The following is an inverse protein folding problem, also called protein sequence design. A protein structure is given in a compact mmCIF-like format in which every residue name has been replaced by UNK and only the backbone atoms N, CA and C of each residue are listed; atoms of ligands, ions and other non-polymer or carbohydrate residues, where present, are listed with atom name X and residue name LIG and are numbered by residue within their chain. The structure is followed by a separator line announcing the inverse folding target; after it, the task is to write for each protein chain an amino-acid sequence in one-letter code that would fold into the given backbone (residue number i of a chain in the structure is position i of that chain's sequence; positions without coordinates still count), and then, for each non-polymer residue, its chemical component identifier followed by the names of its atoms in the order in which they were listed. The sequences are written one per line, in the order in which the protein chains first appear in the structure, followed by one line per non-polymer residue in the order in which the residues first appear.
data_IF_347935513390
#
_entry.id   IF_347935513390
#
_cell.length_a   1.000
_cell.length_b   1.000
_cell.length_c   1.000
_cell.angle_alpha   90.00
_cell.angle_beta   90.00
_cell.angle_gamma   90.00
#
_symmetry.space_group_name_H-M   'P 1'
#
loop_
_entity.id
_entity.type
_entity.pdbx_description
1 polymer ?
#
# COMPACT_ATOMS: atom_id res chain seq x y z
N UNK A 1 -16.96 69.03 -27.42
CA UNK A 1 -16.28 69.64 -26.42
C UNK A 1 -16.36 68.41 -25.39
N UNK A 2 -15.30 68.71 -24.48
CA UNK A 2 -14.71 67.75 -24.15
C UNK A 2 -15.65 67.65 -22.01
N UNK A 3 -14.94 66.55 -21.50
CA UNK A 3 -15.37 66.36 -20.29
C UNK A 3 -16.72 66.05 -19.31
N UNK A 4 -16.84 65.61 -18.12
CA UNK A 4 -16.46 64.20 -18.03
C UNK A 4 -17.34 63.80 -16.59
N UNK A 5 -16.65 62.93 -16.02
CA UNK A 5 -16.99 62.72 -14.68
C UNK A 5 -18.42 61.19 -14.48
N UNK A 6 -18.05 59.79 -14.82
CA UNK A 6 -17.11 59.04 -13.36
C UNK A 6 -18.31 58.97 -12.24
N UNK A 7 -18.80 57.64 -12.24
CA UNK A 7 -18.59 56.58 -10.91
C UNK A 7 -19.11 55.27 -11.54
N UNK A 8 -18.12 54.97 -11.23
CA UNK A 8 -18.23 53.22 -10.48
C UNK A 8 -18.96 52.83 -9.51
N UNK A 9 -19.51 51.43 -8.61
CA UNK A 9 -19.28 49.96 -9.27
C UNK A 9 -20.20 49.74 -8.29
N UNK A 10 -20.87 48.38 -8.35
CA UNK A 10 -21.09 47.21 -7.34
C UNK A 10 -21.88 46.03 -8.18
N UNK A 11 -21.04 45.59 -9.14
CA UNK A 11 -21.50 44.04 -9.17
C UNK A 11 -20.73 43.45 -8.71
N UNK A 12 -21.32 42.90 -7.60
CA UNK A 12 -21.41 41.52 -6.85
C UNK A 12 -20.98 40.16 -7.64
N UNK A 13 -19.57 40.28 -8.25
CA UNK A 13 -19.17 38.68 -8.81
C UNK A 13 -19.11 37.48 -7.52
N UNK A 14 -19.55 37.16 -7.20
CA UNK A 14 -19.46 35.91 -6.72
C UNK A 14 -18.91 35.08 -7.03
N UNK A 15 -17.24 35.29 -6.61
CA UNK A 15 -16.36 34.07 -7.35
C UNK A 15 -17.05 33.25 -6.71
N UNK A 16 -17.30 31.82 -7.12
CA UNK A 16 -17.70 30.43 -7.08
C UNK A 16 -16.09 30.37 -6.99
N UNK A 17 -15.50 29.83 -6.54
CA UNK A 17 -14.00 29.30 -5.95
C UNK A 17 -13.88 27.86 -7.12
N UNK A 18 -13.79 27.09 -7.91
CA UNK A 18 -13.04 26.35 -8.18
C UNK A 18 -11.59 26.04 -7.82
N UNK A 19 -11.84 25.20 -6.76
CA UNK A 19 -10.29 24.34 -5.64
C UNK A 19 -11.33 23.77 -5.17
N UNK A 20 -12.32 22.48 -5.61
CA UNK A 20 -12.36 21.28 -4.84
C UNK A 20 -12.69 19.75 -6.09
N UNK A 21 -12.11 19.91 -7.54
CA UNK A 21 -12.64 18.62 -8.48
C UNK A 21 -11.19 18.45 -9.23
N UNK A 22 -10.31 19.22 -9.09
CA UNK A 22 -9.28 19.02 -10.01
C UNK A 22 -8.42 17.84 -9.19
N UNK A 23 -8.26 17.59 -7.73
CA UNK A 23 -7.63 16.82 -7.17
C UNK A 23 -8.34 15.28 -6.91
N UNK A 24 -9.26 15.26 -7.43
CA UNK A 24 -10.47 13.93 -7.54
C UNK A 24 -10.32 12.92 -9.11
N UNK A 25 -10.46 14.58 -10.07
CA UNK A 25 -10.12 13.66 -11.56
C UNK A 25 -8.52 13.07 -11.51
N UNK A 26 -7.61 14.00 -11.40
CA UNK A 26 -6.10 13.50 -11.57
C UNK A 26 -5.62 12.36 -10.66
N UNK A 27 -6.14 12.22 -9.90
CA UNK A 27 -5.83 10.74 -8.77
C UNK A 27 -6.38 9.80 -9.38
N UNK A 28 -7.66 9.80 -9.80
CA UNK A 28 -8.22 8.68 -10.56
C UNK A 28 -7.49 8.58 -11.69
N UNK A 29 -7.39 9.35 -12.97
CA UNK A 29 -5.95 8.69 -13.84
C UNK A 29 -5.04 8.46 -13.34
N UNK A 30 -4.26 8.61 -12.45
CA UNK A 30 -3.08 8.19 -12.07
C UNK A 30 -3.19 6.62 -11.59
N UNK A 31 -4.73 6.68 -11.24
CA UNK A 31 -4.63 5.04 -10.11
C UNK A 31 -4.96 3.90 -11.40
N UNK A 32 -5.65 4.72 -12.50
CA UNK A 32 -6.13 4.02 -13.95
C UNK A 32 -4.76 3.50 -14.50
N UNK A 33 -3.83 4.21 -14.56
CA UNK A 33 -2.28 3.98 -15.05
C UNK A 33 -1.38 3.08 -14.79
N UNK A 34 -1.74 3.26 -12.96
CA UNK A 34 -1.12 2.39 -11.83
C UNK A 34 -1.82 0.66 -12.34
N UNK A 35 -3.17 0.75 -12.48
CA UNK A 35 -3.52 -0.37 -12.37
C UNK A 35 -3.45 -1.12 -13.91
N UNK A 36 -3.12 -0.70 -14.64
CA UNK A 36 -2.63 -0.75 -16.07
C UNK A 36 -1.62 -1.45 -16.21
N UNK A 37 -0.05 -0.77 -15.33
CA UNK A 37 0.98 -1.19 -15.32
C UNK A 37 1.02 -2.67 -14.48
N UNK A 38 0.19 -2.37 -13.28
CA UNK A 38 -0.01 -3.67 -12.78
C UNK A 38 -0.52 -4.85 -13.28
N UNK A 39 -1.57 -5.03 -14.11
CA UNK A 39 -1.90 -5.81 -15.22
C UNK A 39 -1.08 -5.94 -16.08
N UNK A 40 -0.11 -5.32 -16.47
CA UNK A 40 1.19 -5.72 -17.94
C UNK A 40 2.17 -6.64 -16.89
N UNK A 41 2.31 -5.82 -15.68
CA UNK A 41 3.12 -6.87 -15.06
C UNK A 41 2.91 -8.05 -14.84
N UNK A 42 1.67 -8.63 -14.52
CA UNK A 42 1.24 -9.70 -14.21
C UNK A 42 1.22 -10.73 -14.87
N UNK A 43 0.31 -10.06 -16.26
CA UNK A 43 0.97 -10.72 -17.68
C UNK A 43 2.54 -10.99 -18.33
N UNK A 44 3.20 -10.22 -17.64
CA UNK A 44 5.21 -10.61 -18.25
C UNK A 44 5.25 -11.82 -17.17
N UNK A 45 4.67 -11.68 -15.83
CA UNK A 45 5.07 -12.75 -14.97
C UNK A 45 4.58 -13.78 -15.22
N UNK A 46 2.95 -13.89 -15.18
CA UNK A 46 2.46 -15.57 -15.79
C UNK A 46 3.17 -15.97 -17.14
N UNK A 47 4.09 -15.41 -18.05
CA UNK A 47 4.59 -15.65 -19.18
C UNK A 47 6.00 -15.83 -18.80
N UNK A 48 6.24 -15.91 -17.65
CA UNK A 48 8.08 -16.22 -17.18
C UNK A 48 7.91 -17.51 -16.28
N UNK A 49 7.85 -18.63 -16.45
CA UNK A 49 7.90 -20.00 -15.31
C UNK A 49 9.39 -19.72 -14.40
N UNK A 50 9.95 -18.71 -14.72
CA UNK A 50 11.03 -19.38 -13.62
C UNK A 50 10.52 -17.60 -12.39
N UNK A 51 9.30 -16.91 -12.20
CA UNK A 51 8.55 -16.36 -11.60
C UNK A 51 7.38 -16.86 -10.99
N UNK A 52 8.22 -17.64 -9.59
CA UNK A 52 7.38 -18.89 -9.19
C UNK A 52 6.82 -17.43 -8.25
N UNK A 53 5.11 -17.96 -8.40
CA UNK A 53 3.60 -17.46 -7.52
C UNK A 53 4.00 -17.89 -6.18
N UNK A 54 3.60 -17.18 -5.50
CA UNK A 54 2.86 -17.65 -3.95
C UNK A 54 1.74 -17.43 -3.48
N UNK A 55 1.15 -18.27 -2.48
CA UNK A 55 0.06 -18.30 -2.27
C UNK A 55 -0.12 -18.21 -0.50
N UNK A 56 -0.82 -16.99 -0.09
CA UNK A 56 -0.77 -16.41 0.94
C UNK A 56 -2.73 -16.91 1.75
N UNK A 57 -2.53 -16.81 2.87
CA UNK A 57 -4.26 -16.67 3.25
C UNK A 57 -4.02 -16.42 4.89
N UNK A 58 -5.04 -15.15 5.17
CA UNK A 58 -5.20 -14.47 6.32
C UNK A 58 -6.72 -14.22 6.91
N UNK A 59 -7.37 -14.35 7.72
CA UNK A 59 -8.89 -13.63 7.28
C UNK A 59 -9.92 -13.84 6.57
N UNK A 60 -9.47 -15.22 6.13
CA UNK A 60 -10.65 -15.76 5.55
C UNK A 60 -10.46 -15.55 3.54
N UNK A 61 -9.28 -14.54 3.76
CA UNK A 61 -8.87 -14.36 2.48
C UNK A 61 -7.76 -15.18 1.79
N UNK A 62 -8.02 -15.21 0.77
CA UNK A 62 -6.71 -15.85 0.20
C UNK A 62 -6.18 -15.36 -1.11
N UNK A 63 -4.93 -14.96 -1.64
CA UNK A 63 -4.45 -14.50 -2.44
C UNK A 63 -3.24 -15.13 -2.92
N UNK A 64 -2.96 -15.59 -4.43
CA UNK A 64 -2.42 -15.73 -5.50
C UNK A 64 -1.45 -14.86 -6.22
N UNK A 65 -0.10 -14.94 -5.68
CA UNK A 65 0.81 -13.59 -6.66
C UNK A 65 2.23 -13.61 -6.32
N UNK A 66 2.94 -12.68 -6.57
CA UNK A 66 4.45 -12.02 -6.65
C UNK A 66 4.81 -11.39 -5.17
N UNK A 67 5.67 -11.82 -4.56
CA UNK A 67 6.32 -10.60 -3.57
C UNK A 67 6.85 -9.49 -4.17
N UNK A 68 6.14 -8.22 -4.51
CA UNK A 68 6.77 -6.85 -4.77
C UNK A 68 7.74 -6.46 -3.81
N UNK A 69 7.44 -6.82 -2.38
CA UNK A 69 8.11 -5.89 -1.26
C UNK A 69 8.38 -6.87 -0.11
N UNK A 70 9.08 -6.90 0.35
CA UNK A 70 9.42 -7.43 2.13
C UNK A 70 9.58 -6.17 2.95
N UNK A 71 8.95 -5.89 3.76
CA UNK A 71 8.73 -5.13 4.45
C UNK A 71 9.79 -5.40 5.56
N UNK A 72 10.87 -4.90 6.35
CA UNK A 72 12.13 -5.25 6.71
C UNK A 72 11.01 -5.14 8.14
N UNK A 73 10.74 -6.19 9.24
CA UNK A 73 10.30 -5.99 10.17
C UNK A 73 10.74 -7.19 10.73
N UNK A 74 12.07 -7.87 10.70
CA UNK A 74 12.30 -9.02 11.53
C UNK A 74 12.57 -8.23 12.64
N UNK A 75 12.11 -8.42 13.47
CA UNK A 75 11.92 -8.32 15.16
C UNK A 75 12.30 -9.47 16.12
N UNK A 76 13.45 -10.11 16.16
CA UNK A 76 13.74 -10.85 17.22
C UNK A 76 14.09 -10.36 18.71
N UNK A 77 12.41 -9.88 18.99
CA UNK A 77 12.54 -9.12 20.58
C UNK A 77 12.60 -10.09 21.52
N UNK A 78 13.19 -10.75 22.56
CA UNK A 78 13.15 -11.69 23.38
C UNK A 78 12.90 -10.48 24.73
N UNK A 79 11.83 -10.54 25.25
CA UNK A 79 11.90 -10.06 26.76
C UNK A 79 11.81 -10.90 27.78
N UNK A 80 12.83 -11.02 28.59
CA UNK A 80 13.19 -12.16 29.82
C UNK A 80 12.48 -10.78 31.17
N UNK A 81 11.49 -11.69 31.51
CA UNK A 81 10.96 -10.84 33.04
C UNK A 81 11.90 -11.82 34.46
N UNK A 82 11.85 -11.20 35.16
CA UNK A 82 12.92 -11.42 36.64
C UNK A 82 12.19 -12.88 37.30
N UNK A 83 11.34 -13.56 36.57
CA UNK A 83 11.16 -14.65 37.12
C UNK A 83 12.01 -15.69 36.54
N UNK A 84 12.32 -16.96 36.75
CA UNK A 84 12.94 -17.57 36.19
C UNK A 84 12.00 -18.84 35.23
N UNK A 85 12.36 -18.63 33.94
CA UNK A 85 11.65 -19.39 33.20
C UNK A 85 10.39 -18.59 32.40
N UNK A 86 10.19 -17.25 32.63
CA UNK A 86 9.10 -16.12 31.87
C UNK A 86 10.01 -15.66 31.06
N UNK A 87 9.82 -15.91 29.99
CA UNK A 87 9.90 -15.20 28.37
C UNK A 87 9.00 -14.99 27.57
N UNK A 88 9.26 -14.00 26.51
CA UNK A 88 8.32 -13.35 25.66
C UNK A 88 9.06 -13.17 24.65
N UNK A 89 9.16 -13.94 23.55
CA UNK A 89 9.66 -14.36 22.25
C UNK A 89 8.87 -13.51 21.05
N UNK A 90 8.66 -12.68 20.30
CA UNK A 90 8.01 -12.14 18.83
C UNK A 90 8.81 -13.15 18.05
N UNK A 91 7.87 -13.47 16.93
CA UNK A 91 8.65 -13.56 15.48
C UNK A 91 7.87 -13.08 14.84
N UNK A 92 8.79 -12.65 13.61
CA UNK A 92 8.07 -12.38 12.10
C UNK A 92 6.96 -11.42 12.18
N UNK A 93 6.94 -10.07 12.49
CA UNK A 93 6.50 -8.71 11.90
C UNK A 93 6.71 -9.05 10.58
N UNK A 94 6.65 -9.29 9.65
CA UNK A 94 7.32 -9.69 8.28
C UNK A 94 5.55 -8.88 7.75
N UNK A 95 6.20 -7.55 7.06
CA UNK A 95 4.99 -7.04 6.34
C UNK A 95 5.51 -7.39 5.03
N UNK A 96 4.86 -7.88 3.87
CA UNK A 96 4.84 -8.30 2.91
C UNK A 96 3.66 -7.63 1.64
N UNK A 97 4.49 -7.16 0.81
CA UNK A 97 3.24 -6.57 -0.36
C UNK A 97 3.65 -7.45 -1.33
N UNK A 98 2.23 -8.04 -2.04
CA UNK A 98 1.83 -8.75 -3.21
C UNK A 98 1.39 -8.13 -4.18
N UNK A 99 1.53 -8.12 -5.52
CA UNK A 99 1.16 -8.14 -6.67
C UNK A 99 0.35 -9.47 -7.05
N UNK A 100 -1.25 -9.20 -6.76
CA UNK A 100 -1.92 -10.62 -6.91
C UNK A 100 -2.54 -11.17 -8.48
N UNK A 101 -2.61 -12.01 -8.89
CA UNK A 101 -2.84 -11.91 -10.62
C UNK A 101 -3.74 -11.34 -10.84
N UNK A 102 -4.77 -10.99 -10.02
CA UNK A 102 -6.40 -9.96 -10.40
C UNK A 102 -5.48 -8.56 -10.75
N UNK A 103 -3.98 -8.61 -10.60
CA UNK A 103 -3.42 -7.19 -10.64
C UNK A 103 -3.97 -6.20 -9.56
N UNK A 104 -4.18 -6.61 -8.73
CA UNK A 104 -4.56 -5.92 -7.25
C UNK A 104 -3.30 -5.56 -6.46
N UNK A 105 -3.36 -5.29 -5.60
CA UNK A 105 -1.62 -4.84 -4.54
C UNK A 105 -2.65 -5.62 -3.29
N UNK A 106 -1.62 -6.46 -2.50
CA UNK A 106 -2.47 -6.82 -0.95
C UNK A 106 -1.14 -6.67 -0.04
N UNK A 107 -1.55 -6.16 1.19
CA UNK A 107 -0.52 -6.30 2.21
C UNK A 107 -0.82 -7.72 3.02
N UNK A 108 0.18 -8.29 3.15
CA UNK A 108 0.21 -9.49 4.01
C UNK A 108 0.90 -9.73 5.14
N UNK A 109 0.64 -9.34 6.81
CA UNK A 109 1.59 -9.79 7.41
C UNK A 109 0.90 -11.00 8.43
N UNK A 110 1.93 -11.07 9.08
CA UNK A 110 2.46 -12.25 9.82
C UNK A 110 2.75 -12.00 11.14
N UNK A 111 2.59 -12.38 12.46
CA UNK A 111 3.16 -11.97 13.77
C UNK A 111 2.68 -13.75 14.46
N UNK A 112 3.83 -13.85 15.45
CA UNK A 112 4.47 -15.04 15.97
C UNK A 112 4.91 -14.61 17.45
N UNK A 113 4.25 -15.18 18.57
CA UNK A 113 4.36 -14.38 20.01
C UNK A 113 4.37 -16.09 20.36
N UNK A 114 5.86 -16.28 21.42
CA UNK A 114 5.75 -17.53 21.89
C UNK A 114 6.32 -16.97 23.48
N UNK A 115 5.13 -17.37 24.84
CA UNK A 115 5.63 -17.41 26.20
C UNK A 115 6.68 -18.51 26.91
N UNK A 116 7.16 -18.04 27.85
CA UNK A 116 8.16 -19.18 28.17
C UNK A 116 6.58 -19.76 29.72
N UNK A 117 6.18 -19.30 30.13
CA UNK A 117 5.66 -19.55 31.88
C UNK A 117 4.32 -18.98 31.74
N UNK A 118 2.94 -19.46 31.78
CA UNK A 118 2.48 -20.49 30.96
C UNK A 118 3.21 -20.78 29.87
N UNK A 119 3.32 -21.79 28.76
CA UNK A 119 3.96 -21.33 27.61
C UNK A 119 2.56 -21.53 26.98
N UNK A 120 2.40 -20.10 26.12
CA UNK A 120 1.33 -19.63 25.29
C UNK A 120 2.02 -19.43 24.17
N UNK A 121 1.49 -20.13 22.86
CA UNK A 121 1.99 -19.57 21.56
C UNK A 121 0.40 -18.98 20.93
N UNK A 122 0.89 -17.58 20.16
CA UNK A 122 -0.10 -16.46 19.66
C UNK A 122 0.42 -16.50 17.87
N UNK A 123 -0.20 -16.87 17.20
CA UNK A 123 -0.07 -16.78 15.89
C UNK A 123 -1.61 -15.78 15.51
N UNK A 124 -0.87 -14.69 15.17
CA UNK A 124 -2.49 -13.74 14.35
C UNK A 124 -1.48 -13.58 12.68
N UNK A 125 -1.85 -13.93 11.83
CA UNK A 125 -2.11 -12.47 10.26
C UNK A 125 -2.98 -12.03 9.84
N UNK A 126 -2.27 -10.75 8.66
CA UNK A 126 -3.67 -10.24 8.30
C UNK A 126 -3.48 -10.35 6.93
N UNK A 127 -4.45 -10.17 6.22
CA UNK A 127 -4.36 -9.85 4.89
C UNK A 127 -5.68 -9.31 3.96
N UNK A 128 -4.97 -7.98 3.80
CA UNK A 128 -6.23 -7.29 3.30
C UNK A 128 -5.69 -6.47 1.59
N UNK A 129 -6.55 -6.21 0.99
CA UNK A 129 -6.42 -5.75 -0.58
C UNK A 129 -5.83 -3.90 -0.37
N UNK A 130 -5.02 -3.38 -0.81
CA UNK A 130 -4.14 -1.82 -0.61
C UNK A 130 -5.10 -1.04 -1.74
N UNK A 131 -6.14 -0.05 -0.68
CA UNK A 131 -6.97 0.83 -1.67
C UNK A 131 -5.63 1.95 -2.10
N UNK A 132 -6.60 2.42 -3.20
CA UNK A 132 -5.65 3.60 -3.82
C UNK A 132 -5.04 4.55 -2.87
N UNK A 133 -5.90 5.26 -1.75
CA UNK A 133 -5.00 6.03 -0.58
C UNK A 133 -4.08 5.15 0.02
N UNK A 134 -4.22 3.88 -0.13
CA UNK A 134 -3.04 3.08 1.20
C UNK A 134 -1.32 3.08 0.21
N UNK A 135 -2.10 3.56 -1.33
CA UNK A 135 -0.45 3.37 -2.25
C UNK A 135 -0.37 4.84 -2.76
N UNK A 136 -0.82 6.22 -1.83
CA UNK A 136 -0.61 7.04 -2.56
C UNK A 136 0.82 7.64 -1.33
N UNK A 137 1.69 7.97 -1.40
CA UNK A 137 3.30 8.17 -1.04
C UNK A 137 2.88 9.23 0.16
N UNK A 138 4.33 9.61 1.02
CA UNK A 138 3.97 10.89 1.52
C UNK A 138 4.69 12.04 1.19
N UNK A 139 5.10 11.53 -0.20
CA UNK A 139 5.95 12.51 -0.97
C UNK A 139 5.52 13.56 -1.72
N UNK A 140 3.71 12.72 -1.83
CA UNK A 140 3.26 14.00 -3.24
C UNK A 140 3.03 13.71 -4.57
N UNK A 141 3.51 12.74 -4.35
CA UNK A 141 3.36 11.86 -5.81
C UNK A 141 2.89 10.40 -5.39
N UNK A 142 1.34 10.48 -6.01
CA UNK A 142 0.65 9.29 -5.66
C UNK A 142 1.47 7.97 -6.30
N UNK A 143 1.82 6.86 -6.12
CA UNK A 143 1.65 5.23 -6.54
C UNK A 143 3.29 5.16 -7.18
N UNK A 144 4.13 6.11 -7.07
CA UNK A 144 5.67 6.12 -7.38
C UNK A 144 6.12 5.13 -6.55
N UNK A 145 6.14 5.14 -5.28
CA UNK A 145 7.00 3.80 -4.81
C UNK A 145 6.50 2.55 -5.13
N UNK A 146 5.32 2.20 -5.80
CA UNK A 146 4.67 1.05 -6.03
C UNK A 146 5.22 0.94 -7.80
N UNK A 147 5.06 1.89 -8.19
CA UNK A 147 5.60 1.88 -9.90
C UNK A 147 6.64 1.56 -10.09
N UNK A 148 7.56 2.06 -9.15
CA UNK A 148 9.18 1.76 -9.07
C UNK A 148 9.14 0.59 -8.27
N UNK A 149 8.71 0.05 -7.75
CA UNK A 149 8.67 -2.03 -7.16
C UNK A 149 8.39 -3.09 -8.64
N UNK A 150 7.00 -2.20 -8.90
CA UNK A 150 6.66 -3.00 -10.26
C UNK A 150 7.51 -3.18 -11.52
N UNK A 151 8.36 -1.95 -11.43
CA UNK A 151 9.29 -1.85 -12.48
C UNK A 151 10.61 -2.59 -12.30
N UNK A 152 10.97 -2.83 -11.17
CA UNK A 152 12.33 -3.59 -11.03
C UNK A 152 11.63 -5.22 -10.95
N UNK A 153 10.17 -5.46 -10.57
CA UNK A 153 9.66 -7.13 -10.56
C UNK A 153 10.06 -7.23 -12.09
N UNK A 154 9.49 -6.41 -13.29
CA UNK A 154 9.53 -6.60 -14.47
C UNK A 154 10.97 -6.74 -15.23
N UNK A 155 12.23 -6.66 -14.80
CA UNK A 155 13.16 -6.41 -15.46
C UNK A 155 13.85 -7.26 -14.55
N UNK A 156 13.51 -7.92 -13.09
CA UNK A 156 14.89 -9.01 -12.52
C UNK A 156 14.51 -10.18 -13.16
#
# INVERSE_FOLDING_TARGET
MDHGLRQESSRRLSAVCPVATEWGDQVVDEYAEFRQLARKTVELLESDPSKEKRKVSADNTEVEGWTIDRGSSYSNEKVFSKAPGDFREAWGNNGEIILGVDGEIYSFSWHKEESGWPTVMTESSSLRKLEARDLVGSTGKPFSAYTDKLNRLRWS
#
